data_IF_889828841967
#
_entry.id   IF_889828841967
#
_cell.length_a   1.000
_cell.length_b   1.000
_cell.length_c   1.000
_cell.angle_alpha   90.00
_cell.angle_beta   90.00
_cell.angle_gamma   90.00
#
_symmetry.space_group_name_H-M   'P 1'
#
loop_
_entity.id
_entity.type
_entity.pdbx_description
1 polymer ?
#
# COMPACT_ATOMS: atom_id res chain seq x y z
N UNK A 1 40.31 7.05 -2.64
CA UNK A 1 39.65 6.43 -2.10
C UNK A 1 37.99 6.53 -2.54
N UNK A 2 37.60 6.43 -3.30
CA UNK A 2 36.18 7.33 -4.19
C UNK A 2 34.92 6.32 -3.09
N UNK A 3 34.65 7.10 -2.26
CA UNK A 3 32.96 7.10 -1.66
C UNK A 3 32.18 7.22 -2.84
N UNK A 4 31.97 5.96 -3.26
CA UNK A 4 30.14 5.82 -4.11
C UNK A 4 29.43 6.28 -3.45
N UNK A 5 29.50 7.71 -2.96
CA UNK A 5 27.35 7.72 -2.47
C UNK A 5 26.66 7.13 -3.52
N UNK A 6 26.52 5.77 -3.11
CA UNK A 6 25.01 5.52 -4.33
C UNK A 6 24.22 6.39 -4.06
N UNK A 7 24.06 7.13 -5.43
CA UNK A 7 23.27 8.23 -4.74
C UNK A 7 21.74 6.99 -5.25
N UNK A 8 20.79 7.53 -3.80
CA UNK A 8 19.45 6.87 -3.36
C UNK A 8 18.75 6.87 -4.99
N UNK A 9 18.40 5.90 -5.79
CA UNK A 9 18.20 5.76 -7.00
C UNK A 9 16.47 5.88 -6.94
N UNK A 10 16.10 7.08 -6.55
CA UNK A 10 14.69 7.85 -6.82
C UNK A 10 14.08 6.84 -7.14
N UNK A 11 13.26 5.57 -6.70
CA UNK A 11 12.36 4.83 -6.93
C UNK A 11 11.37 5.24 -7.02
N UNK A 12 10.83 5.68 -8.18
CA UNK A 12 9.99 6.53 -8.33
C UNK A 12 8.63 5.31 -8.41
N UNK A 13 8.63 4.93 -7.05
CA UNK A 13 7.06 4.10 -6.95
C UNK A 13 5.74 5.38 -6.72
N UNK A 14 5.52 5.98 -7.66
CA UNK A 14 3.95 6.83 -7.80
C UNK A 14 3.27 6.79 -6.48
N UNK A 15 2.90 7.39 -5.76
CA UNK A 15 2.01 7.85 -4.97
C UNK A 15 0.18 6.78 -5.13
N UNK A 16 0.08 6.56 -3.84
CA UNK A 16 -1.11 5.70 -4.01
C UNK A 16 -2.78 6.52 -3.77
N UNK A 17 -3.15 6.90 -4.12
CA UNK A 17 -3.88 8.09 -4.04
C UNK A 17 -5.60 7.30 -3.90
N UNK A 18 -5.63 6.29 -3.99
CA UNK A 18 -6.72 5.06 -4.08
C UNK A 18 -7.95 5.06 -5.08
N UNK A 19 -7.45 5.99 -6.45
CA UNK A 19 -7.64 6.10 -8.12
C UNK A 19 -6.88 4.58 -8.82
N UNK A 20 -5.87 4.68 -8.27
CA UNK A 20 -5.13 3.47 -9.11
C UNK A 20 -5.39 2.26 -8.56
N UNK A 21 -5.28 1.25 -9.36
CA UNK A 21 -5.71 -0.02 -9.45
C UNK A 21 -5.00 -0.34 -8.34
N UNK A 22 -5.02 -1.08 -7.16
CA UNK A 22 -4.12 -1.41 -6.00
C UNK A 22 -3.50 -2.74 -6.06
N UNK A 23 -4.21 -3.17 -7.05
CA UNK A 23 -3.57 -4.84 -7.50
C UNK A 23 -2.36 -4.61 -8.10
N UNK A 24 -2.18 -3.88 -9.59
CA UNK A 24 -1.00 -3.58 -10.24
C UNK A 24 0.29 -2.65 -9.38
N UNK A 25 -0.16 -1.90 -8.43
CA UNK A 25 0.44 -0.70 -7.47
C UNK A 25 1.13 -1.85 -6.14
N UNK A 26 0.57 -2.44 -5.83
CA UNK A 26 1.06 -3.26 -4.43
C UNK A 26 2.00 -4.46 -4.90
N UNK A 27 1.62 -5.07 -6.18
CA UNK A 27 2.74 -5.88 -7.16
C UNK A 27 4.08 -5.05 -7.22
N UNK A 28 3.84 -3.81 -7.80
CA UNK A 28 5.07 -3.02 -8.03
C UNK A 28 5.61 -2.77 -6.96
N UNK A 29 5.33 -2.55 -6.05
CA UNK A 29 5.97 -2.07 -4.85
C UNK A 29 6.44 -3.10 -3.98
N UNK A 30 6.01 -4.64 -4.11
CA UNK A 30 6.38 -5.90 -3.63
C UNK A 30 7.95 -6.10 -4.44
N UNK A 31 7.34 -6.17 -5.99
CA UNK A 31 8.49 -6.75 -6.45
C UNK A 31 9.93 -5.86 -6.29
N UNK A 32 9.69 -4.44 -6.15
CA UNK A 32 10.83 -3.28 -5.89
C UNK A 32 11.57 -4.00 -4.46
N UNK A 33 10.38 -3.90 -3.45
CA UNK A 33 10.59 -4.58 -2.06
C UNK A 33 11.44 -5.72 -2.28
N UNK A 34 11.12 -6.45 -2.80
CA UNK A 34 11.73 -7.96 -2.84
C UNK A 34 13.31 -7.84 -3.54
N UNK A 35 13.27 -6.76 -4.81
CA UNK A 35 14.81 -6.90 -5.07
C UNK A 35 15.51 -6.37 -4.40
N UNK A 36 15.46 -5.25 -3.42
CA UNK A 36 16.06 -3.81 -2.31
C UNK A 36 16.22 -4.84 -1.03
N UNK A 37 15.12 -6.33 -0.96
CA UNK A 37 15.12 -7.48 -0.10
C UNK A 37 14.91 -6.68 1.41
N UNK A 38 13.98 -5.70 0.96
CA UNK A 38 13.19 -4.78 2.33
C UNK A 38 12.73 -5.33 3.60
N UNK A 39 12.55 -5.28 4.91
CA UNK A 39 12.18 -5.59 5.88
C UNK A 39 11.03 -5.03 5.69
N UNK A 40 9.79 -5.74 6.68
CA UNK A 40 8.70 -5.28 7.06
C UNK A 40 8.84 -3.66 7.53
N UNK A 41 9.71 -3.61 8.21
CA UNK A 41 9.73 -2.00 8.55
C UNK A 41 10.08 -1.38 7.53
N UNK A 42 11.15 -1.56 7.11
CA UNK A 42 11.16 -0.95 5.82
C UNK A 42 10.23 -0.43 4.69
N UNK A 43 9.31 -1.45 4.30
CA UNK A 43 8.34 -1.63 3.85
C UNK A 43 7.26 -0.37 4.24
N UNK A 44 7.00 -0.55 5.68
CA UNK A 44 6.14 0.30 6.07
C UNK A 44 6.59 1.78 5.72
N UNK A 45 8.38 2.12 6.13
CA UNK A 45 8.72 2.88 5.77
C UNK A 45 8.42 3.85 4.08
N UNK A 46 8.60 2.85 3.44
CA UNK A 46 8.76 3.47 2.13
C UNK A 46 6.89 3.35 1.17
N UNK A 47 6.36 2.63 2.40
CA UNK A 47 4.48 2.33 1.91
C UNK A 47 3.84 3.77 2.78
N UNK A 48 4.12 4.27 3.96
CA UNK A 48 2.89 4.98 4.45
C UNK A 48 3.42 6.51 3.66
N UNK A 49 4.09 6.72 3.49
CA UNK A 49 4.85 8.25 3.03
C UNK A 49 4.15 8.14 1.55
N UNK A 50 3.74 7.09 0.64
CA UNK A 50 3.27 7.71 -0.81
C UNK A 50 1.92 7.04 -0.32
N UNK A 51 1.59 7.01 0.20
CA UNK A 51 0.04 6.67 0.43
C UNK A 51 -0.21 8.44 1.20
N UNK A 52 -1.46 8.92 -0.43
CA UNK A 52 -2.04 10.06 -0.37
C UNK A 52 -3.74 10.38 -0.75
N UNK A 53 -4.01 11.62 -0.64
CA UNK A 53 -5.57 12.17 -1.27
C UNK A 53 -6.12 11.23 -0.52
N UNK A 54 -7.26 10.24 -1.42
CA UNK A 54 -8.53 9.64 -0.46
C UNK A 54 -8.23 8.40 0.32
N UNK A 55 -7.00 7.74 0.01
CA UNK A 55 -6.13 6.67 0.66
C UNK A 55 -5.32 7.00 1.83
N UNK A 56 -5.03 8.65 1.91
CA UNK A 56 -4.86 9.15 3.14
C UNK A 56 -5.42 9.25 4.78
N UNK A 57 -6.67 9.79 3.82
CA UNK A 57 -8.05 9.58 5.28
C UNK A 57 -8.41 8.37 5.48
N UNK A 58 -8.24 7.38 4.32
CA UNK A 58 -8.66 6.25 5.10
C UNK A 58 -7.48 5.32 5.94
N UNK A 59 -6.41 5.57 5.96
CA UNK A 59 -5.40 4.96 6.46
C UNK A 59 -5.17 5.55 7.72
N UNK A 60 -5.26 7.12 7.42
CA UNK A 60 -4.40 7.77 9.04
C UNK A 60 -5.45 7.93 9.98
N UNK A 61 -7.31 8.12 9.50
CA UNK A 61 -8.05 8.32 10.52
C UNK A 61 -8.74 6.91 10.93
N UNK A 62 -9.06 6.08 9.88
CA UNK A 62 -9.80 5.00 9.82
C UNK A 62 -9.34 3.78 11.02
N UNK A 63 -7.62 3.44 10.22
CA UNK A 63 -7.24 2.30 10.72
C UNK A 63 -6.48 3.11 12.47
N UNK A 64 -6.20 1.92 13.13
CA UNK A 64 -5.64 1.76 14.45
C UNK A 64 -4.12 1.83 14.60
N UNK A 65 -3.47 2.64 14.95
CA UNK A 65 -2.42 2.58 14.50
C UNK A 65 -1.59 1.18 14.47
N UNK A 66 -1.59 0.26 15.84
CA UNK A 66 -1.61 -1.33 15.53
C UNK A 66 -1.15 -1.73 14.01
N UNK A 67 -2.14 -1.33 13.29
CA UNK A 67 -2.47 -1.35 12.40
C UNK A 67 -1.14 -0.63 11.32
N UNK A 68 -1.02 0.43 11.32
CA UNK A 68 0.20 1.13 10.76
C UNK A 68 1.57 0.60 11.17
N UNK A 69 1.58 -0.46 12.30
CA UNK A 69 3.08 -0.56 12.70
C UNK A 69 3.27 -2.16 12.32
N UNK A 70 2.24 -2.61 11.31
CA UNK A 70 2.51 -3.85 10.73
C UNK A 70 2.31 -3.96 9.29
N UNK A 71 3.43 -4.08 8.32
CA UNK A 71 3.29 -4.20 7.16
C UNK A 71 2.63 -5.01 6.35
N UNK A 72 1.88 -6.28 7.27
CA UNK A 72 0.97 -7.38 6.94
C UNK A 72 -0.56 -7.06 7.07
N UNK A 73 -0.53 -6.28 7.90
CA UNK A 73 -2.15 -5.63 8.54
C UNK A 73 -2.38 -4.51 7.44
N UNK A 74 -1.12 -3.70 7.50
CA UNK A 74 -1.68 -2.44 6.60
C UNK A 74 -2.22 -3.12 5.17
N UNK A 75 -1.61 -4.06 4.78
CA UNK A 75 -1.66 -4.72 3.30
C UNK A 75 -2.76 -4.73 3.08
N UNK A 76 -3.22 -6.07 4.34
CA UNK A 76 -4.42 -6.31 4.39
C UNK A 76 -5.90 -5.41 4.34
N UNK A 77 -5.80 -4.55 5.18
CA UNK A 77 -6.55 -3.46 5.09
C UNK A 77 -6.84 -2.64 3.99
N UNK A 78 -5.57 -2.49 3.18
CA UNK A 78 -6.15 -1.64 1.79
C UNK A 78 -6.44 -2.65 0.65
N UNK A 79 -5.98 -4.02 0.73
CA UNK A 79 -6.14 -4.76 -0.20
C UNK A 79 -7.92 -5.09 0.01
N UNK A 80 -8.80 -5.09 1.16
CA UNK A 80 -9.72 -5.31 1.29
C UNK A 80 -10.80 -3.88 0.74
N UNK A 81 -10.19 -3.10 1.26
CA UNK A 81 -10.20 -1.58 0.96
C UNK A 81 -10.49 -0.93 -1.18
N UNK A 82 -9.79 -1.54 -1.08
CA UNK A 82 -9.53 -0.93 -2.66
C UNK A 82 -8.95 -2.11 -3.87
N UNK A 83 -8.56 -3.38 -3.64
CA UNK A 83 -9.40 -4.45 -4.32
C UNK A 83 -10.72 -4.79 -4.22
N UNK A 84 -10.86 -4.19 -5.86
CA UNK A 84 -12.36 -4.69 -5.81
C UNK A 84 -12.22 -6.30 -6.73
N UNK A 85 -12.10 -7.04 -5.97
CA UNK A 85 -12.34 -8.57 -6.54
C UNK A 85 -14.20 -8.03 -7.59
N UNK A 86 -13.83 -8.04 -8.46
CA UNK A 86 -15.48 -8.19 -8.84
C UNK A 86 -15.82 -9.77 -8.42
N UNK A 87 -15.84 -9.47 -7.21
CA UNK A 87 -17.40 -10.50 -6.92
C UNK A 87 -18.94 -10.61 -7.40
N UNK A 88 -18.91 -11.14 -8.29
CA UNK A 88 -20.48 -10.75 -8.26
C UNK A 88 -21.46 -10.74 -7.85
N UNK A 89 -22.25 -9.91 -7.49
CA UNK A 89 -23.35 -9.63 -6.64
C UNK A 89 -23.46 -9.72 -5.43
N UNK A 90 -23.36 -8.73 -4.55
CA UNK A 90 -24.33 -9.20 -3.61
C UNK A 90 -25.42 -8.53 -3.88
N UNK A 91 -26.07 -9.80 -4.03
CA UNK A 91 -27.42 -9.79 -3.95
C UNK A 91 -28.25 -10.81 -2.45
N UNK A 92 -29.41 -9.64 -2.61
CA UNK A 92 -30.16 -9.70 -1.73
C UNK A 92 -29.75 -9.75 -0.08
N UNK A 93 -30.54 -8.49 0.91
CA UNK A 93 -32.18 -8.40 0.50
C UNK A 93 -32.43 -7.08 1.16
N UNK A 94 -33.65 -6.27 0.65
CA UNK A 94 -34.14 -5.55 1.40
C UNK A 94 -35.61 -6.66 1.14
N UNK A 95 -36.19 -7.12 1.70
CA UNK A 95 -37.76 -7.43 2.30
C UNK A 95 -38.54 -6.47 3.11
N UNK A 96 -38.89 -5.39 2.31
CA UNK A 96 -40.12 -4.52 3.23
C UNK A 96 -40.86 -5.62 4.01
#
# INVERSE_FOLDING_TARGET
MHSATRGLSQMKIPPFTGKENWAVWSAKFDVIASRYRWTDDERLDNLLPRIEGQASEFVFTQLPKRVLTSYRDLVYELTARYWVIETPQAFCRKAE
#
